data_IF_737225285974
#
_entry.id   IF_737225285974
#
_cell.length_a   1.000
_cell.length_b   1.000
_cell.length_c   1.000
_cell.angle_alpha   90.00
_cell.angle_beta   90.00
_cell.angle_gamma   90.00
#
_symmetry.space_group_name_H-M   'P 1'
#
loop_
_entity.id
_entity.type
_entity.pdbx_description
1 polymer ?
#
# COMPACT_ATOMS: atom_id res chain seq x y z
N UNK A 1 46.46 -17.12 20.86
CA UNK A 1 44.87 -16.77 21.62
C UNK A 1 44.10 -16.00 20.09
N UNK A 2 42.72 -16.88 19.57
CA UNK A 2 42.14 -16.02 18.27
C UNK A 2 41.26 -15.00 18.53
N UNK A 3 42.00 -13.50 18.27
CA UNK A 3 40.72 -12.13 18.40
C UNK A 3 40.04 -12.72 17.81
N UNK A 4 38.69 -12.58 18.91
CA UNK A 4 37.31 -12.80 17.91
C UNK A 4 36.74 -11.28 17.73
N UNK A 5 36.64 -10.71 15.87
CA UNK A 5 36.22 -9.13 15.67
C UNK A 5 35.09 -9.71 15.44
N UNK A 6 34.15 -9.00 16.92
CA UNK A 6 33.52 -8.92 16.47
C UNK A 6 32.39 -7.76 15.76
N UNK A 7 32.18 -8.05 14.11
CA UNK A 7 31.72 -7.03 13.34
C UNK A 7 29.98 -6.08 14.03
N UNK A 8 30.06 -5.75 14.16
CA UNK A 8 28.93 -4.62 14.76
C UNK A 8 28.20 -4.23 13.67
N UNK A 9 27.29 -4.51 12.54
CA UNK A 9 26.51 -4.68 11.90
C UNK A 9 25.45 -3.11 12.07
N UNK A 10 26.25 -2.41 11.43
CA UNK A 10 25.63 -0.95 11.83
C UNK A 10 24.10 -1.20 10.67
N UNK A 11 22.88 -1.10 11.49
CA UNK A 11 21.59 -1.66 11.21
C UNK A 11 21.07 0.38 11.13
N UNK A 12 21.29 0.63 9.82
CA UNK A 12 21.07 1.82 8.99
C UNK A 12 19.44 2.30 9.59
N UNK A 13 19.14 2.87 11.06
CA UNK A 13 17.65 2.66 10.76
C UNK A 13 17.10 3.92 9.86
N UNK A 14 17.02 3.47 8.83
CA UNK A 14 16.10 4.73 7.87
C UNK A 14 14.83 5.01 8.82
N UNK A 15 14.80 6.36 9.37
CA UNK A 15 14.00 7.00 9.96
C UNK A 15 12.81 7.98 9.30
N UNK A 16 12.21 7.17 8.43
CA UNK A 16 11.19 8.02 7.16
C UNK A 16 10.24 6.94 6.54
N UNK A 17 9.11 7.08 7.02
CA UNK A 17 8.17 5.51 6.35
C UNK A 17 7.91 4.67 6.66
N UNK A 18 7.12 4.25 7.81
CA UNK A 18 7.39 3.31 9.06
C UNK A 18 5.74 2.60 8.81
N UNK A 19 5.99 1.53 7.73
CA UNK A 19 5.13 0.48 7.92
C UNK A 19 5.88 -0.66 7.05
N UNK A 20 6.84 -1.19 8.00
CA UNK A 20 7.08 -2.41 8.14
C UNK A 20 6.22 -3.48 7.44
N UNK A 21 6.22 -4.78 7.10
CA UNK A 21 4.85 -5.51 7.43
C UNK A 21 4.98 -6.28 8.65
N UNK A 22 3.79 -5.69 9.42
CA UNK A 22 3.29 -6.02 10.44
C UNK A 22 2.57 -7.43 10.63
N UNK A 23 2.64 -8.22 12.01
CA UNK A 23 1.85 -9.61 12.07
C UNK A 23 0.67 -9.72 11.13
N UNK A 24 -0.01 -8.73 10.82
CA UNK A 24 -1.40 -9.27 10.56
C UNK A 24 -1.35 -8.55 8.95
N UNK A 25 -0.78 -8.17 8.48
CA UNK A 25 -0.43 -7.68 6.98
C UNK A 25 0.48 -9.51 6.46
N UNK A 26 0.95 -9.68 7.15
CA UNK A 26 2.18 -11.02 7.29
C UNK A 26 1.14 -12.30 6.73
N UNK A 27 0.14 -12.27 7.88
CA UNK A 27 -0.65 -13.11 8.01
C UNK A 27 -1.39 -12.89 6.47
N UNK A 28 -1.95 -11.65 6.27
CA UNK A 28 -2.73 -11.37 5.17
C UNK A 28 -2.27 -11.85 3.97
N UNK A 29 -1.08 -11.44 3.64
CA UNK A 29 -0.17 -11.86 2.52
C UNK A 29 0.18 -13.55 1.75
N UNK A 30 0.18 -14.28 3.44
CA UNK A 30 0.64 -15.52 3.53
C UNK A 30 -0.76 -16.92 2.75
N UNK A 31 -1.77 -16.03 3.02
CA UNK A 31 -2.86 -16.49 3.06
C UNK A 31 -3.18 -15.98 1.71
N UNK A 32 -2.95 -15.40 1.18
CA UNK A 32 -3.94 -14.39 0.11
C UNK A 32 -3.43 -15.16 -1.42
N UNK A 33 -2.07 -15.50 -0.64
CA UNK A 33 -0.34 -15.62 -2.13
C UNK A 33 -0.21 -17.30 -1.95
N UNK A 34 -1.03 -17.96 -0.65
CA UNK A 34 -0.82 -19.46 -0.29
C UNK A 34 0.23 -19.53 -0.32
N UNK A 35 1.27 -18.97 0.58
CA UNK A 35 2.77 -18.92 1.28
C UNK A 35 3.43 -19.27 2.44
N UNK A 36 4.08 -19.62 2.68
CA UNK A 36 4.56 -20.04 4.37
C UNK A 36 5.40 -19.17 4.87
N UNK A 37 6.84 -18.79 4.13
CA UNK A 37 7.56 -17.87 4.34
C UNK A 37 8.29 -16.74 2.78
N UNK A 38 7.82 -16.03 3.08
CA UNK A 38 7.36 -14.50 2.27
C UNK A 38 9.18 -14.29 2.23
N UNK A 39 9.37 -13.86 1.77
CA UNK A 39 10.96 -12.31 1.61
C UNK A 39 10.40 -11.46 0.88
N UNK A 40 10.69 -10.18 1.44
CA UNK A 40 10.25 -9.16 0.62
C UNK A 40 11.50 -8.07 0.22
N UNK A 41 11.29 -7.51 -0.78
CA UNK A 41 12.25 -6.54 -1.56
C UNK A 41 11.62 -5.60 -1.81
N UNK A 42 12.09 -3.91 -1.75
CA UNK A 42 11.61 -2.99 -2.21
C UNK A 42 11.92 -2.67 -3.61
N UNK A 43 10.93 -2.41 -4.75
CA UNK A 43 11.21 -2.18 -5.76
C UNK A 43 12.00 -0.35 -5.71
N UNK A 44 12.87 -0.47 -5.52
CA UNK A 44 13.95 1.07 -5.68
C UNK A 44 13.29 2.15 -6.58
N UNK A 45 13.38 0.84 -8.14
CA UNK A 45 13.01 1.82 -9.13
C UNK A 45 11.46 2.28 -9.55
N UNK A 46 10.73 2.16 -8.63
CA UNK A 46 9.24 2.83 -8.03
C UNK A 46 9.33 3.63 -7.52
N UNK A 47 10.28 4.63 -6.76
CA UNK A 47 10.01 5.33 -5.90
C UNK A 47 9.90 6.51 -5.86
N UNK A 48 9.03 6.55 -7.24
CA UNK A 48 8.41 8.44 -7.23
C UNK A 48 7.09 8.75 -6.35
N UNK A 49 6.90 7.93 -5.52
CA UNK A 49 5.78 8.06 -4.70
C UNK A 49 6.27 8.58 -3.88
N UNK A 50 6.30 10.10 -3.21
CA UNK A 50 6.96 10.56 -1.79
C UNK A 50 6.08 9.62 -0.72
N UNK A 51 5.26 9.67 -0.60
CA UNK A 51 4.00 8.84 0.88
C UNK A 51 4.00 7.54 0.15
N UNK A 52 4.49 6.59 -0.51
CA UNK A 52 4.47 5.44 -0.49
C UNK A 52 5.87 4.55 -0.99
N UNK A 53 5.82 3.29 -0.74
CA UNK A 53 6.71 2.16 -1.56
C UNK A 53 6.01 0.75 -2.36
N UNK A 54 6.68 0.03 -3.27
CA UNK A 54 6.33 -0.85 -3.59
C UNK A 54 7.61 -1.79 -2.91
N UNK A 55 6.54 -3.14 -3.25
CA UNK A 55 7.72 -4.46 -2.69
C UNK A 55 7.26 -5.49 -3.16
N UNK A 56 7.85 -6.26 -3.85
CA UNK A 56 8.27 -7.61 -4.48
C UNK A 56 8.16 -8.61 -3.42
N UNK A 57 7.12 -9.64 -3.39
CA UNK A 57 7.14 -11.25 -2.68
C UNK A 57 7.24 -11.99 -3.20
N UNK A 58 8.61 -12.62 -2.54
CA UNK A 58 9.22 -13.83 -3.49
C UNK A 58 8.90 -14.79 -2.26
N UNK A 59 8.72 -16.10 -3.10
CA UNK A 59 8.69 -17.51 -2.77
C UNK A 59 9.38 -18.10 -2.17
N UNK A 60 10.09 -18.22 -0.82
CA UNK A 60 11.30 -18.76 -0.88
C UNK A 60 10.98 -20.20 -1.38
N UNK A 61 9.98 -20.56 -1.23
CA UNK A 61 9.75 -22.33 -1.49
C UNK A 61 10.30 -22.49 -2.86
N UNK A 62 9.48 -21.42 -3.83
CA UNK A 62 9.37 -21.59 -5.38
C UNK A 62 10.81 -20.88 -6.36
N UNK A 63 11.35 -19.89 -5.21
CA UNK A 63 12.32 -19.18 -5.50
C UNK A 63 11.54 -18.01 -6.74
N UNK A 64 10.55 -17.68 -6.80
CA UNK A 64 9.80 -17.12 -7.64
C UNK A 64 9.47 -15.80 -7.30
N UNK A 65 9.00 -14.89 -7.76
CA UNK A 65 7.95 -13.63 -7.27
C UNK A 65 6.50 -14.05 -7.45
N UNK A 66 5.51 -14.02 -6.91
CA UNK A 66 4.62 -14.37 -6.33
C UNK A 66 3.22 -13.55 -6.30
N UNK A 67 4.02 -12.12 -5.79
CA UNK A 67 3.13 -11.33 -5.69
C UNK A 67 3.67 -9.33 -5.54
N UNK A 68 2.86 -8.65 -4.74
CA UNK A 68 3.47 -7.43 -4.77
C UNK A 68 2.76 -6.86 -3.71
N UNK A 69 3.37 -5.67 -2.68
CA UNK A 69 2.18 -5.23 -2.27
C UNK A 69 2.72 -3.68 -2.17
N UNK A 70 2.02 -2.72 -2.25
CA UNK A 70 1.80 -1.42 -1.92
C UNK A 70 1.63 -0.45 -0.45
N UNK A 71 2.59 0.02 0.48
CA UNK A 71 2.13 0.83 1.19
C UNK A 71 1.97 2.27 1.36
N UNK A 72 1.10 2.99 1.04
CA UNK A 72 0.75 4.27 0.90
C UNK A 72 0.54 5.24 1.71
N UNK A 73 0.13 6.66 1.99
CA UNK A 73 -0.42 7.54 2.19
C UNK A 73 -1.16 8.65 1.86
N UNK A 74 -2.05 8.98 2.04
CA UNK A 74 -3.03 9.54 1.35
C UNK A 74 -3.86 10.60 2.28
N UNK A 75 -3.53 11.82 1.70
CA UNK A 75 -4.31 13.63 2.13
C UNK A 75 -5.75 13.14 2.08
N UNK A 76 -6.21 13.26 3.52
CA UNK A 76 -8.03 13.81 3.32
C UNK A 76 -8.44 15.13 3.47
N UNK A 77 -7.28 16.31 3.48
CA UNK A 77 -8.06 17.58 3.79
C UNK A 77 -8.49 17.92 2.60
N UNK A 78 -9.76 18.82 2.86
CA UNK A 78 -10.34 20.29 2.39
C UNK A 78 -9.64 21.09 1.91
N UNK A 79 -9.84 21.37 0.54
CA UNK A 79 -8.76 22.88 0.09
C UNK A 79 -8.68 24.15 1.06
N UNK A 80 -9.51 24.09 1.80
CA UNK A 80 -9.41 24.92 2.74
C UNK A 80 -8.88 25.21 4.28
N UNK A 81 -8.20 23.89 4.44
CA UNK A 81 -7.87 24.12 5.62
C UNK A 81 -6.43 23.24 5.88
N UNK A 82 -6.28 22.72 4.79
CA UNK A 82 -5.10 21.94 4.64
C UNK A 82 -3.52 22.52 5.04
N UNK A 83 -3.30 22.45 6.17
CA UNK A 83 -1.71 23.47 6.62
C UNK A 83 -0.70 22.56 5.67
N UNK A 84 -0.04 23.12 5.15
CA UNK A 84 1.48 22.40 3.54
C UNK A 84 2.44 21.90 4.82
N UNK A 85 2.00 21.34 5.71
CA UNK A 85 2.94 20.82 7.27
C UNK A 85 2.39 19.03 6.99
N UNK A 86 3.25 18.58 6.89
CA UNK A 86 2.56 16.77 6.74
C UNK A 86 2.25 16.31 8.25
N UNK A 87 2.81 17.10 9.05
CA UNK A 87 2.40 16.82 10.50
C UNK A 87 1.13 17.18 10.34
N UNK A 88 0.18 18.07 10.38
CA UNK A 88 -1.17 18.38 10.77
C UNK A 88 -2.31 18.39 9.79
N UNK A 89 -1.96 18.03 8.71
CA UNK A 89 -2.73 17.36 7.64
C UNK A 89 -3.67 16.28 8.07
N UNK A 90 -4.76 15.59 8.11
CA UNK A 90 -5.47 14.51 7.71
C UNK A 90 -4.90 13.97 6.94
N UNK A 91 -5.10 12.07 6.88
CA UNK A 91 -4.51 11.45 6.48
C UNK A 91 -5.33 10.09 6.50
N UNK A 92 -5.13 8.63 5.84
CA UNK A 92 -5.03 7.24 5.99
C UNK A 92 -4.24 6.96 5.28
N UNK A 93 -3.02 6.37 5.97
CA UNK A 93 -2.36 4.78 5.58
C UNK A 93 -3.00 3.19 5.07
N UNK A 94 -2.54 3.37 4.03
CA UNK A 94 -3.35 1.74 3.01
C UNK A 94 -2.20 0.98 3.00
N UNK A 95 -2.94 -0.01 2.60
CA UNK A 95 -2.29 -1.52 1.84
C UNK A 95 -2.32 -1.97 0.77
N UNK A 96 -1.96 -2.14 -0.27
CA UNK A 96 -2.92 -2.95 -1.85
C UNK A 96 -1.56 -4.55 -1.41
N UNK A 97 -2.30 -5.67 -1.60
CA UNK A 97 -1.99 -6.83 -2.07
C UNK A 97 -1.92 -7.10 -2.94
N UNK A 98 -1.23 -7.30 -4.21
CA UNK A 98 -1.54 -7.86 -5.62
C UNK A 98 -1.01 -9.08 -5.93
N UNK A 99 -1.37 -9.72 -7.32
CA UNK A 99 -1.14 -10.92 -7.25
C UNK A 99 0.32 -10.57 -8.35
N UNK A 100 1.02 -11.59 -8.98
CA UNK A 100 2.21 -11.69 -10.16
C UNK A 100 1.19 -10.84 -11.18
N UNK A 101 0.23 -10.66 -11.65
CA UNK A 101 -0.20 -9.72 -12.95
C UNK A 101 -0.58 -8.50 -12.27
N UNK A 102 -0.38 -7.90 -11.06
CA UNK A 102 -0.52 -6.72 -10.39
C UNK A 102 -1.94 -6.52 -10.84
N UNK A 103 -2.80 -7.15 -10.47
CA UNK A 103 -4.02 -7.34 -10.14
C UNK A 103 -4.43 -7.42 -8.42
N UNK A 104 -5.32 -6.68 -7.95
CA UNK A 104 -5.24 -6.31 -6.67
C UNK A 104 -6.44 -7.74 -5.76
N UNK A 105 -5.61 -8.09 -4.83
CA UNK A 105 -6.42 -9.21 -4.21
C UNK A 105 -6.87 -8.59 -3.14
N UNK A 106 -6.45 -7.20 -2.32
CA UNK A 106 -6.50 -7.03 -1.47
C UNK A 106 -6.32 -5.04 -1.47
N UNK A 107 -7.43 -4.70 -0.51
CA UNK A 107 -7.37 -3.28 -0.09
C UNK A 107 -7.57 -3.21 1.12
N UNK A 108 -6.90 -2.36 1.81
CA UNK A 108 -6.92 -2.23 3.65
C UNK A 108 -6.40 -0.69 4.43
N UNK A 109 -6.95 -0.01 4.51
CA UNK A 109 -6.78 0.95 5.58
C UNK A 109 -5.92 0.62 6.44
N UNK A 110 -4.89 0.86 7.07
CA UNK A 110 -3.97 0.35 8.24
C UNK A 110 -3.94 1.45 9.48
N UNK A 111 -4.31 2.72 9.06
CA UNK A 111 -4.29 4.27 9.80
C UNK A 111 -5.22 4.79 9.23
N UNK A 112 -5.98 5.74 10.36
CA UNK A 112 -6.95 6.37 9.63
C UNK A 112 -7.11 7.73 10.44
N UNK A 113 -6.11 8.59 10.29
CA UNK A 113 -5.67 10.30 11.15
C UNK A 113 -6.42 11.03 10.12
N UNK A 114 -7.58 11.16 10.49
CA UNK A 114 -8.40 11.88 10.26
C UNK A 114 -10.22 12.28 10.93
N UNK A 115 -10.95 13.40 10.97
CA UNK A 115 -11.82 13.72 12.00
C UNK A 115 -13.34 13.48 11.46
N UNK A 116 -13.04 13.42 10.28
CA UNK A 116 -14.22 12.97 9.60
C UNK A 116 -14.10 11.52 8.49
N UNK A 117 -14.67 11.08 7.61
CA UNK A 117 -14.88 10.20 6.47
C UNK A 117 -14.23 8.64 6.80
N UNK A 118 -14.77 7.95 8.19
CA UNK A 118 -13.85 6.73 8.56
C UNK A 118 -14.61 5.30 7.95
N UNK A 119 -16.11 5.90 7.36
CA UNK A 119 -16.55 4.71 6.87
C UNK A 119 -15.75 4.23 5.23
N UNK A 120 -14.95 4.46 4.72
CA UNK A 120 -14.08 4.73 3.66
C UNK A 120 -13.16 2.89 4.50
N UNK A 121 -12.78 3.34 5.59
CA UNK A 121 -12.02 1.84 6.35
C UNK A 121 -13.07 0.69 6.20
N UNK A 122 -13.67 0.93 5.64
CA UNK A 122 -15.07 -0.60 5.62
C UNK A 122 -14.71 -1.31 4.90
N UNK A 123 -13.89 -2.79 5.49
CA UNK A 123 -13.72 -3.68 4.32
C UNK A 123 -14.86 -4.08 3.05
N UNK A 124 -16.03 -3.93 3.53
CA UNK A 124 -17.10 -4.22 2.49
C UNK A 124 -16.86 -3.38 1.13
N UNK A 125 -16.45 -1.73 1.28
CA UNK A 125 -16.84 -0.95 0.26
C UNK A 125 -15.39 -0.81 -0.67
N UNK A 126 -14.33 -1.31 0.64
CA UNK A 126 -12.60 -1.74 -0.40
C UNK A 126 -13.16 -2.85 -0.95
N UNK A 127 -13.81 -3.86 -0.82
CA UNK A 127 -13.60 -4.86 -2.00
C UNK A 127 -13.93 -4.68 -2.97
N UNK A 128 -14.32 -3.42 -3.52
CA UNK A 128 -14.55 -3.04 -4.67
C UNK A 128 -13.27 -3.14 -5.69
N UNK A 129 -12.07 -3.06 -5.17
CA UNK A 129 -11.23 -2.63 -5.82
C UNK A 129 -10.25 -4.15 -6.45
N UNK A 130 -10.74 -5.30 -5.89
CA UNK A 130 -10.50 -6.53 -5.99
C UNK A 130 -10.69 -6.74 -7.11
N UNK A 131 -9.55 -7.43 -8.15
CA UNK A 131 -9.25 -7.50 -9.67
C UNK A 131 -8.79 -6.11 -9.96
N UNK A 132 -8.78 -5.35 -10.25
CA UNK A 132 -8.89 -4.08 -10.82
C UNK A 132 -6.68 -4.64 -10.64
N UNK A 133 -6.68 -4.07 -12.26
CA UNK A 133 -5.12 -4.07 -12.50
C UNK A 133 -5.10 -2.88 -13.66
N UNK A 134 -5.28 -1.76 -13.10
CA UNK A 134 -4.38 -0.39 -13.89
C UNK A 134 -5.34 -0.04 -15.21
N UNK A 135 -5.96 -1.05 -15.74
CA UNK A 135 -6.97 -0.77 -17.22
C UNK A 135 -8.08 0.37 -17.54
N UNK A 136 -8.75 0.63 -16.59
CA UNK A 136 -9.73 1.60 -16.74
C UNK A 136 -9.27 2.48 -15.58
N UNK A 137 -10.12 3.76 -15.76
CA UNK A 137 -10.38 4.48 -14.44
C UNK A 137 -11.60 4.42 -14.10
N UNK A 138 -10.97 4.74 -12.17
CA UNK A 138 -11.56 4.38 -11.02
C UNK A 138 -12.43 6.08 -10.39
N UNK A 139 -13.68 5.72 -10.54
CA UNK A 139 -14.91 7.25 -10.44
C UNK A 139 -15.62 6.71 -9.37
N UNK A 140 -15.90 7.60 -7.95
CA UNK A 140 -16.60 7.37 -7.36
C UNK A 140 -17.65 7.90 -7.78
N UNK A 141 -19.11 7.28 -7.42
CA UNK A 141 -20.52 7.56 -7.59
C UNK A 141 -20.53 7.02 -9.37
N UNK A 142 -19.62 6.57 -9.51
CA UNK A 142 -19.74 6.02 -11.27
C UNK A 142 -19.66 4.00 -10.87
N UNK A 143 -18.28 3.98 -10.63
CA UNK A 143 -17.86 2.68 -10.69
C UNK A 143 -17.32 2.07 -9.29
N UNK A 144 -17.26 2.73 -8.90
CA UNK A 144 -16.74 3.06 -7.04
C UNK A 144 -18.09 3.53 -6.46
N UNK A 145 -18.59 2.83 -5.33
CA UNK A 145 -19.40 3.51 -4.42
C UNK A 145 -19.55 4.89 -3.77
N UNK A 146 -20.45 5.98 -3.92
CA UNK A 146 -20.12 6.77 -3.56
C UNK A 146 -19.89 6.63 -1.86
N UNK A 147 -19.68 6.96 -0.87
CA UNK A 147 -19.59 7.40 0.36
C UNK A 147 -20.46 8.47 1.22
N UNK A 148 -21.46 8.88 1.93
CA UNK A 148 -22.28 9.54 2.53
C UNK A 148 -21.14 9.96 3.51
N UNK A 149 -20.58 11.29 4.06
CA UNK A 149 -20.17 11.74 5.02
C UNK A 149 -18.28 11.42 4.68
N UNK A 150 -17.89 11.03 3.43
CA UNK A 150 -16.39 10.32 3.29
C UNK A 150 -16.15 10.62 1.74
N UNK A 151 -16.96 11.60 0.94
CA UNK A 151 -16.20 11.89 -0.14
C UNK A 151 -15.08 12.05 -0.54
N UNK A 152 -14.53 12.83 0.07
CA UNK A 152 -12.97 13.58 -0.19
C UNK A 152 -12.39 12.44 0.24
N UNK A 153 -12.59 11.50 1.30
CA UNK A 153 -11.75 10.26 1.45
C UNK A 153 -11.62 9.03 0.70
N UNK A 154 -13.28 8.84 0.24
CA UNK A 154 -13.12 8.13 -0.96
C UNK A 154 -12.61 8.31 -2.31
N UNK A 155 -12.42 9.63 -2.80
CA UNK A 155 -11.97 10.09 -3.77
C UNK A 155 -10.88 9.90 -4.33
N UNK A 156 -9.65 10.27 -2.94
CA UNK A 156 -8.34 9.92 -2.44
C UNK A 156 -8.02 8.94 -2.20
N UNK A 157 -7.97 8.20 -2.03
CA UNK A 157 -7.94 6.79 -1.73
C UNK A 157 -8.02 6.09 -3.61
N UNK A 158 -9.65 6.27 -3.72
CA UNK A 158 -9.46 5.65 -5.16
C UNK A 158 -8.79 6.05 -6.34
N UNK A 159 -8.60 7.19 -6.18
CA UNK A 159 -7.69 8.09 -7.38
C UNK A 159 -5.70 7.11 -6.61
N UNK A 160 -5.64 7.60 -5.74
CA UNK A 160 -4.51 6.65 -5.71
C UNK A 160 -4.60 5.22 -6.02
N UNK A 161 -5.11 4.45 -5.79
CA UNK A 161 -5.09 2.86 -6.22
C UNK A 161 -5.31 3.18 -7.71
N UNK A 162 -6.08 4.30 -8.51
CA UNK A 162 -5.86 3.55 -9.82
C UNK A 162 -4.06 4.07 -10.18
N UNK A 163 -3.67 5.06 -9.88
CA UNK A 163 -2.13 5.47 -9.67
C UNK A 163 -1.27 4.64 -9.69
N UNK A 164 -1.47 3.68 -8.59
CA UNK A 164 -0.05 3.17 -8.17
C UNK A 164 -0.55 2.29 -8.52
N UNK A 165 -1.53 1.08 -8.73
CA UNK A 165 -2.02 0.33 -9.82
C UNK A 165 -1.54 -0.08 -11.28
N UNK A 166 -1.71 1.01 -11.83
CA UNK A 166 -1.19 1.85 -13.18
C UNK A 166 0.11 1.72 -13.42
N UNK A 167 1.03 2.40 -12.11
CA UNK A 167 2.41 1.78 -12.13
C UNK A 167 2.76 0.51 -12.11
N UNK A 168 2.24 0.17 -11.00
CA UNK A 168 2.66 -1.37 -11.27
C UNK A 168 2.35 -2.23 -12.14
N UNK A 169 1.52 -2.19 -12.93
CA UNK A 169 1.34 -2.66 -14.28
C UNK A 169 1.74 -3.02 -15.01
N UNK A 170 2.17 -1.14 -15.28
CA UNK A 170 3.56 -0.79 -16.48
C UNK A 170 4.44 -1.36 -16.10
N UNK A 171 5.20 -2.09 -15.19
CA UNK A 171 6.48 -2.02 -14.36
C UNK A 171 6.43 -3.74 -14.24
N UNK A 172 5.74 -4.41 -14.33
CA UNK A 172 5.37 -5.71 -14.68
C UNK A 172 5.29 -6.22 -16.15
N UNK A 173 4.96 -5.48 -17.08
CA UNK A 173 4.72 -5.78 -18.39
C UNK A 173 5.78 -5.45 -19.47
N UNK A 174 7.42 -4.81 -18.42
CA UNK A 174 8.30 -4.92 -18.80
C UNK A 174 9.10 -5.79 -18.66
#
# INVERSE_FOLDING_TARGET
MRSFLIAIGLVLLFSGFKYPVDSKLSKDIKRLLNIDNPKFRRIEALNESKNGFFTEIESVSKSEIVGYYYSGRVFTCNNTHCSTEINESEYLDYVIIYNKQASVLMVKVVEYNATHGHAVTAKGWLSQFIGYAGSKSLNVGTNIDAISGATISAEAITYDIERVTRVLANFCKK
#
